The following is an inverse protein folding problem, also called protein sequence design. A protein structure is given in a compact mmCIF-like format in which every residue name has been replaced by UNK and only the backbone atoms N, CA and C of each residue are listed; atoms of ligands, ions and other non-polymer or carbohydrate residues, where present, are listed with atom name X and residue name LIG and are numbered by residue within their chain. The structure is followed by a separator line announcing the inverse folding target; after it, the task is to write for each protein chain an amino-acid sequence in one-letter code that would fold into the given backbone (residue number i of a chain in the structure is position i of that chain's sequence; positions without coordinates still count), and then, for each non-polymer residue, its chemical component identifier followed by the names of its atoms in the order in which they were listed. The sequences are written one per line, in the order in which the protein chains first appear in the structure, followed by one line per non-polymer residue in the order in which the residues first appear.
data_IF_451643700751
#
_entry.id   IF_451643700751
#
_cell.length_a   1.000
_cell.length_b   1.000
_cell.length_c   1.000
_cell.angle_alpha   90.00
_cell.angle_beta   90.00
_cell.angle_gamma   90.00
#
_symmetry.space_group_name_H-M   'P 1'
#
loop_
_entity.id
_entity.type
_entity.pdbx_description
1 polymer ?
#
# COMPACT_ATOMS: atom_id res chain seq x y z
N UNK A 1 32.10 -33.86 -84.60
CA UNK A 1 30.80 -34.33 -84.50
C UNK A 1 29.96 -34.09 -83.12
N UNK A 2 29.96 -33.34 -82.53
CA UNK A 2 30.04 -33.26 -81.05
C UNK A 2 28.74 -32.00 -80.82
N UNK A 3 27.82 -32.15 -81.77
CA UNK A 3 26.43 -30.92 -81.49
C UNK A 3 25.28 -32.05 -80.75
N UNK A 4 25.15 -33.49 -80.88
CA UNK A 4 24.14 -33.69 -80.16
C UNK A 4 24.01 -33.56 -78.68
N UNK A 5 25.36 -33.95 -78.07
CA UNK A 5 25.07 -33.98 -76.32
C UNK A 5 25.21 -32.78 -75.57
N UNK A 6 25.15 -31.93 -76.42
CA UNK A 6 25.84 -30.34 -75.64
C UNK A 6 23.75 -30.22 -74.76
N UNK A 7 23.35 -30.10 -75.61
CA UNK A 7 21.84 -29.72 -75.84
C UNK A 7 20.76 -30.27 -74.18
N UNK A 8 21.35 -31.62 -74.39
CA UNK A 8 20.64 -32.47 -73.43
C UNK A 8 21.74 -31.76 -71.77
N UNK A 9 22.65 -31.62 -71.79
CA UNK A 9 23.56 -31.17 -70.56
C UNK A 9 23.36 -29.68 -70.36
N UNK A 10 23.11 -28.65 -71.39
CA UNK A 10 22.68 -27.10 -70.74
C UNK A 10 21.19 -27.53 -70.84
N UNK A 11 20.42 -28.19 -70.60
CA UNK A 11 18.68 -27.89 -70.10
C UNK A 11 19.12 -28.50 -68.88
N UNK A 12 19.93 -29.28 -67.88
CA UNK A 12 19.89 -30.18 -67.29
C UNK A 12 21.11 -29.23 -66.47
N UNK A 13 21.71 -28.34 -66.88
CA UNK A 13 22.21 -27.64 -65.68
C UNK A 13 21.38 -26.12 -65.56
N UNK A 14 20.86 -25.95 -66.90
CA UNK A 14 20.07 -24.94 -66.43
C UNK A 14 18.59 -25.26 -65.55
N UNK A 15 18.05 -26.67 -65.76
CA UNK A 15 17.29 -27.25 -64.28
C UNK A 15 18.21 -26.64 -62.95
N UNK A 16 19.12 -27.17 -62.87
CA UNK A 16 19.94 -27.28 -61.79
C UNK A 16 20.20 -25.90 -61.07
N UNK A 17 20.33 -24.76 -61.91
CA UNK A 17 20.29 -23.49 -61.32
C UNK A 17 18.96 -23.29 -61.22
N UNK A 18 18.03 -23.49 -61.75
CA UNK A 18 16.79 -22.85 -61.12
C UNK A 18 15.98 -23.65 -59.97
N UNK A 19 16.29 -24.93 -59.57
CA UNK A 19 15.79 -25.86 -58.47
C UNK A 19 16.86 -24.79 -57.65
N UNK A 20 18.15 -24.48 -57.83
CA UNK A 20 19.37 -23.80 -56.77
C UNK A 20 18.32 -22.31 -56.42
N UNK A 21 17.94 -21.99 -57.37
CA UNK A 21 17.15 -20.44 -56.76
C UNK A 21 15.90 -20.57 -56.44
N UNK A 22 15.33 -22.10 -56.57
CA UNK A 22 13.77 -21.94 -55.80
C UNK A 22 14.43 -22.31 -54.87
N UNK A 23 15.26 -23.30 -54.68
CA UNK A 23 15.17 -23.49 -53.00
C UNK A 23 15.78 -22.32 -52.07
N UNK A 24 16.46 -21.40 -52.78
CA UNK A 24 17.25 -20.18 -52.02
C UNK A 24 16.10 -19.31 -51.67
N UNK A 25 15.28 -19.08 -52.44
CA UNK A 25 13.90 -17.98 -52.73
C UNK A 25 13.01 -18.93 -51.41
N UNK A 26 13.12 -20.16 -51.76
CA UNK A 26 11.97 -20.96 -50.65
C UNK A 26 13.11 -20.81 -48.94
N UNK A 27 14.25 -20.68 -48.60
CA UNK A 27 14.65 -21.00 -47.70
C UNK A 27 15.00 -19.44 -47.63
N UNK A 28 14.75 -18.62 -48.40
CA UNK A 28 14.60 -17.06 -47.60
C UNK A 28 13.17 -16.81 -47.26
N UNK A 29 12.35 -17.36 -47.70
CA UNK A 29 10.93 -17.56 -47.04
C UNK A 29 10.62 -18.14 -45.62
N UNK A 30 11.35 -18.86 -44.95
CA UNK A 30 11.26 -19.47 -44.05
C UNK A 30 11.32 -18.95 -42.91
N UNK A 31 10.60 -18.64 -41.76
CA UNK A 31 10.23 -17.84 -40.60
C UNK A 31 11.58 -18.71 -39.89
N UNK A 32 12.26 -17.29 -39.19
CA UNK A 32 13.15 -17.67 -38.20
C UNK A 32 13.32 -18.82 -37.33
N UNK A 33 11.57 -19.37 -36.40
CA UNK A 33 11.52 -20.57 -35.83
C UNK A 33 11.72 -21.95 -36.53
N UNK A 34 11.69 -22.03 -38.36
CA UNK A 34 11.92 -22.78 -38.48
C UNK A 34 13.52 -22.93 -39.13
N UNK A 35 14.45 -21.78 -39.69
CA UNK A 35 15.54 -21.76 -39.42
C UNK A 35 16.64 -22.16 -37.95
N UNK A 36 15.92 -22.10 -37.10
CA UNK A 36 16.82 -22.70 -35.39
C UNK A 36 16.19 -23.98 -35.59
N UNK A 37 15.41 -24.55 -36.14
CA UNK A 37 14.65 -26.13 -36.24
C UNK A 37 15.44 -27.04 -36.26
N UNK A 38 16.21 -26.31 -38.11
CA UNK A 38 16.97 -27.02 -38.78
C UNK A 38 17.88 -27.16 -38.31
N UNK A 39 18.48 -25.93 -38.20
CA UNK A 39 20.23 -25.96 -37.48
C UNK A 39 20.64 -26.86 -36.22
N UNK A 40 19.54 -26.62 -35.14
CA UNK A 40 19.20 -27.44 -34.10
C UNK A 40 19.47 -28.78 -34.23
N UNK A 41 18.49 -29.56 -35.29
CA UNK A 41 18.87 -30.92 -35.94
C UNK A 41 19.78 -31.48 -36.73
N UNK A 42 20.66 -30.26 -37.54
CA UNK A 42 21.60 -30.73 -37.90
C UNK A 42 23.01 -30.48 -37.31
N UNK A 43 22.27 -30.27 -35.50
CA UNK A 43 23.91 -30.17 -34.56
C UNK A 43 25.21 -29.35 -34.78
N UNK A 44 25.13 -28.36 -35.21
CA UNK A 44 25.79 -27.74 -36.00
C UNK A 44 26.18 -26.95 -34.32
N UNK A 45 27.78 -26.00 -34.16
CA UNK A 45 27.76 -25.04 -32.88
C UNK A 45 27.30 -23.35 -33.93
N UNK A 46 26.54 -23.27 -32.17
CA UNK A 46 25.80 -21.73 -32.20
C UNK A 46 26.94 -20.98 -32.74
N UNK A 47 28.23 -20.61 -33.26
CA UNK A 47 29.38 -19.74 -33.88
C UNK A 47 29.15 -20.28 -35.55
N UNK A 48 28.64 -21.42 -36.11
CA UNK A 48 28.24 -21.08 -37.62
C UNK A 48 26.98 -20.70 -38.09
N UNK A 49 26.12 -20.12 -37.20
CA UNK A 49 25.09 -19.75 -37.55
C UNK A 49 24.87 -18.09 -37.45
N UNK A 50 24.48 -18.38 -39.08
CA UNK A 50 24.82 -16.49 -39.45
C UNK A 50 23.74 -16.06 -38.92
N UNK A 51 22.49 -16.20 -38.80
CA UNK A 51 21.25 -15.86 -38.38
C UNK A 51 20.79 -16.32 -36.72
N UNK A 52 20.82 -15.41 -35.94
CA UNK A 52 20.14 -15.40 -34.68
C UNK A 52 19.44 -14.89 -34.32
N UNK A 53 18.04 -15.41 -34.31
CA UNK A 53 16.91 -14.68 -34.24
C UNK A 53 16.48 -14.90 -32.54
N UNK A 54 16.12 -13.52 -31.87
CA UNK A 54 15.83 -13.32 -31.29
C UNK A 54 14.15 -14.58 -30.72
N UNK A 55 14.40 -15.14 -30.30
CA UNK A 55 12.99 -16.29 -29.13
C UNK A 55 12.12 -15.10 -29.01
N UNK A 56 10.98 -15.22 -29.59
CA UNK A 56 9.86 -14.81 -28.88
C UNK A 56 9.08 -15.50 -27.47
N UNK A 57 9.42 -14.97 -26.22
CA UNK A 57 8.91 -15.20 -24.99
C UNK A 57 7.43 -16.49 -25.81
N UNK A 58 7.42 -17.26 -25.48
CA UNK A 58 5.99 -18.08 -25.56
C UNK A 58 5.64 -18.02 -23.83
N UNK A 59 4.86 -17.32 -23.81
CA UNK A 59 4.24 -17.24 -22.42
C UNK A 59 3.38 -18.37 -22.46
N UNK A 60 2.88 -19.28 -21.54
CA UNK A 60 2.04 -20.33 -22.06
C UNK A 60 0.34 -19.86 -21.21
N UNK A 61 -0.47 -19.76 -22.00
CA UNK A 61 -1.17 -18.94 -21.50
C UNK A 61 -2.49 -19.71 -22.44
N UNK A 62 -3.95 -20.03 -22.10
CA UNK A 62 -4.92 -20.12 -22.59
C UNK A 62 -5.29 -18.90 -23.51
N UNK A 63 -6.09 -19.13 -24.82
CA UNK A 63 -6.24 -18.12 -25.91
C UNK A 63 -7.32 -16.87 -25.02
N UNK A 64 -6.79 -15.58 -24.98
CA UNK A 64 -7.49 -14.67 -24.50
C UNK A 64 -8.41 -14.03 -25.50
N UNK A 65 -9.71 -14.65 -25.77
CA UNK A 65 -10.77 -14.11 -26.69
C UNK A 65 -10.97 -12.61 -25.97
N UNK A 66 -10.70 -11.44 -26.47
CA UNK A 66 -10.68 -10.23 -25.98
C UNK A 66 -12.20 -9.33 -26.62
N UNK A 67 -13.40 -9.51 -25.94
CA UNK A 67 -14.76 -8.80 -26.27
C UNK A 67 -14.25 -7.56 -26.15
N UNK A 68 -14.62 -6.88 -27.07
CA UNK A 68 -14.26 -5.23 -27.22
C UNK A 68 -15.50 -4.43 -26.41
N UNK A 69 -15.51 -3.92 -25.14
CA UNK A 69 -16.40 -3.27 -24.76
C UNK A 69 -16.48 -1.67 -24.98
N UNK A 70 -17.68 -0.92 -26.05
CA UNK A 70 -17.66 0.40 -26.11
C UNK A 70 -17.79 1.15 -25.06
N UNK A 71 -17.17 2.55 -25.06
CA UNK A 71 -17.37 3.15 -23.99
C UNK A 71 -18.54 3.81 -23.33
N UNK A 72 -19.97 2.90 -23.50
CA UNK A 72 -20.96 2.92 -22.84
C UNK A 72 -21.11 2.56 -20.97
N UNK A 73 -19.83 1.95 -21.02
CA UNK A 73 -19.81 0.69 -19.50
C UNK A 73 -19.29 1.52 -18.38
N UNK A 74 -18.40 2.53 -18.02
CA UNK A 74 -17.99 3.08 -17.58
C UNK A 74 -19.08 3.98 -16.45
N UNK A 75 -18.51 3.81 -15.52
CA UNK A 75 -19.94 4.85 -14.41
C UNK A 75 -19.41 5.84 -14.30
N UNK A 76 -20.34 7.17 -14.25
CA UNK A 76 -19.38 8.58 -14.56
C UNK A 76 -19.29 9.17 -12.92
N UNK A 77 -17.96 9.74 -13.23
CA UNK A 77 -17.87 10.32 -11.63
C UNK A 77 -18.07 11.46 -11.37
N UNK A 78 -18.30 11.28 -9.51
CA UNK A 78 -19.39 12.42 -8.93
C UNK A 78 -18.86 13.78 -8.55
N UNK A 79 -19.42 14.85 -8.95
CA UNK A 79 -19.21 16.16 -9.03
C UNK A 79 -18.26 16.96 -7.99
N UNK A 80 -17.40 16.88 -8.05
CA UNK A 80 -16.47 17.42 -6.63
C UNK A 80 -17.15 19.30 -6.48
N UNK A 81 -17.67 19.22 -4.92
CA UNK A 81 -18.01 20.57 -4.32
C UNK A 81 -16.71 21.45 -4.77
N UNK A 82 -16.68 22.88 -5.04
CA UNK A 82 -15.90 23.80 -5.02
C UNK A 82 -15.65 24.13 -3.26
N UNK A 83 -14.35 23.74 -2.30
CA UNK A 83 -14.21 24.59 -1.39
C UNK A 83 -14.01 25.57 -1.45
N UNK A 84 -15.29 26.56 -0.61
CA UNK A 84 -14.39 28.18 -0.09
C UNK A 84 -13.78 28.97 0.51
N UNK A 85 -13.01 28.90 0.08
CA UNK A 85 -11.58 30.32 0.53
C UNK A 85 -12.39 31.11 2.03
N UNK A 86 -11.83 30.39 2.91
CA UNK A 86 -11.77 31.68 4.14
C UNK A 86 -11.22 32.62 3.86
N UNK A 87 -11.72 33.84 4.08
CA UNK A 87 -10.39 34.63 4.09
C UNK A 87 -10.63 35.19 5.43
N UNK A 88 -9.07 35.33 6.10
CA UNK A 88 -8.70 35.95 7.22
C UNK A 88 -8.66 37.56 7.89
N UNK A 89 -9.29 38.14 8.20
CA UNK A 89 -8.80 39.46 8.35
C UNK A 89 -7.57 39.88 8.96
N UNK A 90 -7.06 40.91 8.75
CA UNK A 90 -5.75 41.37 8.97
C UNK A 90 -5.65 41.87 10.63
N UNK A 91 -4.63 41.44 11.84
CA UNK A 91 -4.17 41.81 12.50
C UNK A 91 -3.97 43.12 12.54
N UNK A 92 -4.91 43.82 13.14
CA UNK A 92 -4.27 45.50 13.76
C UNK A 92 -3.67 45.76 14.78
N UNK A 93 -2.50 45.86 15.57
CA UNK A 93 -1.71 46.41 16.45
C UNK A 93 -2.27 47.07 17.74
N UNK A 94 -2.25 46.22 18.56
CA UNK A 94 -2.67 47.20 20.23
C UNK A 94 -1.16 48.03 20.38
N UNK A 95 -1.10 49.19 20.43
CA UNK A 95 -0.06 50.26 20.78
C UNK A 95 -0.85 50.80 21.62
N UNK A 96 -0.84 50.89 23.38
CA UNK A 96 -1.87 51.69 24.04
C UNK A 96 -1.05 53.24 23.95
N UNK A 97 -2.52 53.73 24.61
CA UNK A 97 -2.62 54.89 25.11
C UNK A 97 -3.94 55.32 25.92
N UNK A 98 -3.49 56.26 27.13
CA UNK A 98 -4.23 56.08 28.39
C UNK A 98 -6.02 56.66 27.86
N UNK A 99 -7.01 56.14 28.82
CA UNK A 99 -8.45 56.41 28.76
C UNK A 99 -8.29 58.08 28.93
N UNK A 100 -9.08 58.27 28.33
CA UNK A 100 -9.72 60.10 27.78
C UNK A 100 -10.70 60.31 29.34
N UNK A 101 -9.93 61.77 29.77
CA UNK A 101 -11.02 61.76 31.09
C UNK A 101 -12.47 62.19 30.58
N UNK A 102 -13.55 62.00 31.49
CA UNK A 102 -14.75 62.03 31.08
C UNK A 102 -15.04 63.68 31.54
N UNK A 103 -15.58 65.15 30.58
CA UNK A 103 -15.47 65.78 30.86
C UNK A 103 -16.62 66.04 32.35
N UNK A 104 -16.41 66.42 33.38
CA UNK A 104 -17.54 66.86 34.34
C UNK A 104 -18.42 67.46 34.05
N UNK A 105 -19.87 67.13 34.55
CA UNK A 105 -20.91 68.24 33.90
C UNK A 105 -20.90 69.23 34.45
N UNK A 106 -21.48 70.34 33.38
CA UNK A 106 -21.63 71.40 33.82
C UNK A 106 -22.71 71.85 34.86
N UNK A 107 -22.50 72.53 35.78
CA UNK A 107 -24.25 72.80 36.38
C UNK A 107 -25.00 73.57 35.61
N UNK A 108 -26.21 72.49 35.91
CA UNK A 108 -27.37 73.62 35.11
C UNK A 108 -28.04 74.89 35.79
N UNK A 109 -28.19 75.95 34.93
CA UNK A 109 -28.94 77.22 35.47
C UNK A 109 -30.10 77.00 36.41
N UNK A 110 -30.21 77.75 37.28
CA UNK A 110 -31.26 77.69 38.42
C UNK A 110 -32.86 78.15 37.90
N UNK A 111 -33.57 77.09 37.67
CA UNK A 111 -35.04 77.06 37.25
C UNK A 111 -35.77 77.24 38.54
N UNK A 112 -36.69 77.92 38.71
CA UNK A 112 -37.68 78.73 39.92
C UNK A 112 -38.15 76.95 40.31
N UNK A 113 -37.46 77.16 41.56
CA UNK A 113 -37.87 76.08 42.85
C UNK A 113 -39.29 75.50 42.94
N UNK A 114 -39.79 74.86 42.18
CA UNK A 114 -41.37 74.11 42.32
C UNK A 114 -41.24 73.49 43.66
N UNK A 115 -41.93 73.68 44.08
CA UNK A 115 -42.20 72.98 45.93
C UNK A 115 -42.40 71.65 45.15
N UNK A 116 -41.36 70.89 46.01
CA UNK A 116 -41.35 69.16 46.42
C UNK A 116 -42.52 69.03 46.70
N UNK A 117 -43.88 68.31 46.39
CA UNK A 117 -44.75 67.63 46.84
C UNK A 117 -43.93 67.11 48.55
N UNK A 118 -45.01 67.08 49.45
CA UNK A 118 -44.49 66.55 50.51
C UNK A 118 -44.11 64.92 50.64
N UNK A 119 -43.04 63.90 51.20
CA UNK A 119 -43.38 62.68 50.75
C UNK A 119 -44.65 62.75 50.87
N UNK A 120 -44.28 61.40 50.11
CA UNK A 120 -46.03 60.29 50.40
C UNK A 120 -46.31 59.64 51.74
N UNK A 121 -47.04 59.95 52.06
CA UNK A 121 -47.44 59.57 53.37
C UNK A 121 -47.28 57.90 53.33
N UNK A 122 -46.23 57.14 53.91
CA UNK A 122 -46.32 55.55 54.02
C UNK A 122 -46.58 55.37 53.23
N UNK A 123 -45.39 53.86 52.27
CA UNK A 123 -46.23 53.06 51.91
C UNK A 123 -46.96 51.70 52.31
N UNK A 124 -47.92 51.75 51.66
CA UNK A 124 -48.92 50.62 52.50
C UNK A 124 -48.29 49.75 53.20
N UNK A 125 -48.40 49.26 54.38
CA UNK A 125 -47.56 48.21 54.81
C UNK A 125 -47.53 46.84 54.54
N UNK A 126 -48.67 46.69 53.99
CA UNK A 126 -49.70 45.03 53.36
C UNK A 126 -48.76 45.30 52.12
N UNK A 127 -48.06 46.56 50.80
CA UNK A 127 -47.08 45.83 49.69
C UNK A 127 -45.73 45.49 50.17
N UNK A 128 -45.27 46.54 51.08
CA UNK A 128 -44.49 45.77 51.39
C UNK A 128 -44.41 44.42 51.92
N UNK A 129 -44.54 44.00 53.29
CA UNK A 129 -45.18 42.88 53.52
C UNK A 129 -45.41 41.39 52.03
N UNK A 130 -46.19 41.91 51.03
CA UNK A 130 -46.42 41.13 50.00
C UNK A 130 -45.16 41.43 49.25
N UNK A 131 -43.78 41.90 48.73
CA UNK A 131 -42.68 41.85 48.33
C UNK A 131 -41.96 40.94 49.33
N UNK A 132 -41.50 41.05 50.66
CA UNK A 132 -40.68 40.34 51.61
C UNK A 132 -41.09 39.04 50.71
N UNK A 133 -42.72 38.53 50.90
CA UNK A 133 -42.51 37.28 50.97
C UNK A 133 -42.79 36.42 49.10
N UNK A 134 -42.75 37.40 48.47
CA UNK A 134 -42.31 37.07 47.09
C UNK A 134 -41.04 36.29 46.96
N UNK A 135 -39.71 37.67 47.58
CA UNK A 135 -38.77 37.60 47.85
C UNK A 135 -38.45 36.27 48.37
N UNK A 136 -38.64 36.02 49.48
CA UNK A 136 -38.69 34.26 50.45
C UNK A 136 -39.01 33.50 49.42
N UNK A 137 -40.14 33.36 48.69
CA UNK A 137 -40.73 31.96 48.36
C UNK A 137 -39.59 32.28 47.03
N UNK A 138 -39.15 33.38 46.17
CA UNK A 138 -38.13 33.16 45.01
C UNK A 138 -36.71 32.65 45.48
N UNK A 139 -36.53 33.06 46.74
CA UNK A 139 -35.13 32.66 47.44
C UNK A 139 -35.17 31.47 47.69
N UNK A 140 -36.48 30.39 47.94
CA UNK A 140 -36.80 29.18 48.32
C UNK A 140 -36.95 28.06 47.33
N UNK A 141 -37.41 28.74 46.04
CA UNK A 141 -36.93 28.61 44.92
C UNK A 141 -35.71 27.79 44.58
N UNK A 142 -35.01 29.24 44.33
CA UNK A 142 -33.79 29.41 43.92
C UNK A 142 -32.77 28.47 44.89
N UNK A 143 -33.00 28.09 46.21
CA UNK A 143 -32.51 27.09 46.69
C UNK A 143 -32.24 25.59 46.63
N UNK A 144 -34.12 25.36 45.99
CA UNK A 144 -34.25 24.03 45.43
C UNK A 144 -33.99 23.38 44.45
N UNK A 145 -33.45 24.67 43.60
CA UNK A 145 -33.32 24.73 42.28
C UNK A 145 -31.37 24.98 41.75
N UNK A 146 -31.09 24.84 42.73
CA UNK A 146 -29.43 25.00 43.61
C UNK A 146 -29.04 23.34 43.99
N UNK A 147 -29.78 22.98 44.48
CA UNK A 147 -29.98 21.57 45.60
C UNK A 147 -30.20 20.29 44.25
N UNK A 148 -30.78 20.70 43.54
CA UNK A 148 -31.39 20.13 42.48
C UNK A 148 -30.16 20.07 41.21
N UNK A 149 -29.75 20.83 41.04
CA UNK A 149 -28.79 21.28 39.80
C UNK A 149 -27.42 20.70 40.63
N UNK A 150 -27.15 20.40 41.91
CA UNK A 150 -25.78 19.83 42.35
C UNK A 150 -25.91 18.41 42.10
N UNK A 151 -27.03 17.89 42.96
CA UNK A 151 -27.75 16.23 43.26
C UNK A 151 -27.77 15.64 41.96
N UNK A 152 -27.84 16.47 40.85
CA UNK A 152 -27.70 16.08 39.03
C UNK A 152 -26.55 16.10 39.03
N UNK A 153 -25.56 17.01 39.15
CA UNK A 153 -24.28 17.23 38.76
C UNK A 153 -23.51 15.61 39.91
N UNK A 154 -23.77 15.43 40.41
CA UNK A 154 -23.26 14.20 41.26
C UNK A 154 -23.56 13.01 40.76
N UNK A 155 -24.43 12.86 40.84
CA UNK A 155 -25.62 12.04 40.10
C UNK A 155 -24.45 11.25 38.65
N UNK A 156 -24.47 12.55 37.42
CA UNK A 156 -23.22 12.67 36.83
C UNK A 156 -21.88 11.98 36.66
N UNK A 157 -21.37 12.73 37.62
CA UNK A 157 -19.86 12.42 38.14
C UNK A 157 -19.86 11.08 38.44
N UNK A 158 -21.03 10.58 39.28
CA UNK A 158 -21.03 9.21 39.83
C UNK A 158 -20.84 8.12 38.52
N UNK A 159 -22.09 8.37 37.43
CA UNK A 159 -21.87 7.81 36.41
C UNK A 159 -21.30 7.47 35.44
N UNK A 160 -20.57 8.49 35.07
CA UNK A 160 -19.16 8.82 34.24
C UNK A 160 -18.02 8.07 35.26
N UNK A 161 -17.95 8.33 36.58
CA UNK A 161 -17.15 7.27 37.24
C UNK A 161 -17.05 5.71 37.09
N UNK A 162 -18.56 5.20 37.00
CA UNK A 162 -18.95 4.26 36.54
C UNK A 162 -18.68 3.43 35.64
N UNK A 163 -18.79 4.02 34.51
CA UNK A 163 -18.18 3.81 33.00
C UNK A 163 -17.15 3.72 32.50
N UNK A 164 -16.13 4.35 33.07
CA UNK A 164 -14.40 4.35 33.25
C UNK A 164 -14.34 3.22 33.86
N UNK A 165 -14.91 2.87 34.99
CA UNK A 165 -14.07 1.71 35.60
C UNK A 165 -14.56 0.55 35.04
N UNK A 166 -15.81 0.36 34.54
CA UNK A 166 -16.22 -0.49 33.35
C UNK A 166 -15.37 -0.92 32.25
N UNK A 167 -15.16 0.04 31.46
CA UNK A 167 -14.06 0.30 30.23
C UNK A 167 -12.74 0.12 30.56
N UNK A 168 -12.29 0.56 31.94
CA UNK A 168 -10.93 -0.09 32.04
C UNK A 168 -10.96 -1.65 32.33
N UNK A 169 -11.92 -1.92 33.07
CA UNK A 169 -12.29 -3.76 33.24
C UNK A 169 -12.38 -4.34 32.28
N UNK A 170 -12.93 -3.75 30.82
CA UNK A 170 -12.85 -4.65 29.62
C UNK A 170 -11.64 -4.46 28.88
N UNK A 171 -10.80 -3.18 28.77
CA UNK A 171 -9.36 -3.35 28.27
C UNK A 171 -8.70 -4.41 29.44
N UNK A 172 -8.67 -4.36 30.13
CA UNK A 172 -8.04 -5.45 31.13
C UNK A 172 -8.34 -6.97 30.64
N UNK A 173 -9.51 -6.93 30.58
CA UNK A 173 -10.20 -8.61 30.08
C UNK A 173 -9.44 -8.64 29.12
N UNK A 174 -9.82 -7.93 28.09
CA UNK A 174 -9.48 -8.07 26.70
C UNK A 174 -7.69 -8.22 26.15
N UNK A 175 -7.01 -7.48 27.20
CA UNK A 175 -5.57 -7.89 27.18
C UNK A 175 -4.81 -8.89 28.11
N UNK A 176 -5.94 -8.95 29.14
CA UNK A 176 -5.92 -10.95 29.44
C UNK A 176 -6.08 -11.81 28.38
N UNK A 177 -7.13 -11.90 27.67
CA UNK A 177 -7.51 -12.71 26.67
C UNK A 177 -6.73 -12.32 25.33
N UNK A 178 -5.96 -11.68 25.02
CA UNK A 178 -4.90 -11.73 24.22
C UNK A 178 -3.34 -12.08 24.14
N UNK A 179 -2.82 -11.86 25.68
CA UNK A 179 -1.80 -12.19 26.30
C UNK A 179 -2.47 -13.90 26.34
N UNK A 180 -2.99 -14.43 27.14
CA UNK A 180 -3.39 -15.85 27.09
C UNK A 180 -3.60 -16.47 25.77
N UNK A 181 -4.56 -16.06 24.94
CA UNK A 181 -4.48 -16.66 23.30
C UNK A 181 -2.95 -16.52 22.49
N UNK A 182 -2.16 -15.63 23.10
CA UNK A 182 -0.74 -15.48 22.53
C UNK A 182 0.39 -16.61 23.13
N UNK A 183 0.37 -16.79 24.49
CA UNK A 183 0.71 -17.77 25.07
C UNK A 183 0.20 -19.41 24.59
N UNK A 184 -1.12 -19.22 24.32
CA UNK A 184 -1.46 -20.71 23.97
C UNK A 184 -0.93 -20.99 22.38
N UNK A 185 -1.14 -20.07 21.68
CA UNK A 185 -0.14 -19.96 20.04
C UNK A 185 1.02 -20.13 20.20
N UNK A 186 1.95 -19.84 21.39
CA UNK A 186 3.04 -19.79 21.30
C UNK A 186 3.63 -21.54 21.66
N UNK A 187 2.64 -21.94 22.31
CA UNK A 187 2.98 -23.31 22.86
C UNK A 187 2.18 -24.25 21.75
N UNK A 188 1.34 -24.25 21.24
CA UNK A 188 0.98 -24.82 20.06
C UNK A 188 2.63 -24.86 18.93
N UNK A 189 2.97 -23.63 18.81
CA UNK A 189 3.86 -23.82 17.73
C UNK A 189 5.16 -24.58 17.63
N UNK A 190 5.38 -24.45 19.56
CA UNK A 190 6.44 -25.18 20.38
C UNK A 190 6.19 -26.82 19.55
N UNK A 191 5.02 -26.69 19.90
CA UNK A 191 4.83 -28.35 19.88
C UNK A 191 4.96 -28.93 18.39
N UNK A 192 4.52 -28.23 17.49
CA UNK A 192 4.36 -28.16 15.88
C UNK A 192 6.20 -28.57 15.54
N UNK A 193 6.77 -27.41 16.04
CA UNK A 193 8.41 -28.18 15.67
C UNK A 193 9.10 -28.86 16.48
N UNK A 194 8.37 -29.22 17.78
CA UNK A 194 8.84 -30.74 18.40
C UNK A 194 8.33 -31.85 17.35
N UNK A 195 7.12 -31.88 17.04
CA UNK A 195 6.63 -32.92 16.12
C UNK A 195 7.89 -32.77 14.38
N UNK A 196 8.08 -31.72 14.49
CA UNK A 196 8.53 -31.73 12.77
C UNK A 196 10.06 -32.18 13.27
N UNK A 197 10.55 -31.77 14.29
CA UNK A 197 11.79 -32.40 14.24
C UNK A 197 11.76 -33.74 14.83
N UNK A 198 11.35 -34.12 15.78
CA UNK A 198 11.10 -35.80 15.63
C UNK A 198 10.91 -36.63 14.24
N UNK A 199 9.77 -36.12 13.57
CA UNK A 199 10.07 -36.42 11.96
C UNK A 199 10.81 -36.29 11.00
N UNK A 200 11.70 -35.00 11.37
CA UNK A 200 13.49 -35.30 10.70
C UNK A 200 13.98 -36.18 11.41
N UNK A 201 14.14 -36.25 12.58
CA UNK A 201 14.74 -37.20 12.76
C UNK A 201 14.64 -38.63 12.54
N UNK A 202 12.79 -39.01 12.57
CA UNK A 202 13.01 -40.24 12.36
C UNK A 202 13.40 -40.33 10.91
N UNK A 203 12.97 -39.70 9.74
CA UNK A 203 13.41 -39.58 8.63
C UNK A 203 14.94 -39.61 8.22
N UNK A 204 15.91 -38.97 9.34
CA UNK A 204 17.17 -39.36 9.38
C UNK A 204 17.57 -40.60 9.93
N UNK A 205 16.94 -41.23 10.59
CA UNK A 205 17.07 -43.08 10.72
C UNK A 205 16.71 -44.11 10.09
N UNK A 206 15.78 -44.04 8.84
CA UNK A 206 15.39 -44.90 7.94
C UNK A 206 16.03 -44.30 6.87
N UNK A 207 17.19 -43.40 6.71
CA UNK A 207 17.88 -42.71 5.68
C UNK A 207 18.80 -43.58 6.54
N UNK A 208 19.36 -44.05 7.29
CA UNK A 208 20.43 -44.24 7.69
C UNK A 208 20.97 -45.84 7.69
N UNK A 209 19.43 -46.68 7.44
CA UNK A 209 19.15 -48.17 7.54
C UNK A 209 19.38 -49.01 5.91
N UNK A 210 19.68 -47.97 5.06
CA UNK A 210 19.94 -47.74 3.34
C UNK A 210 21.55 -48.33 3.26
N UNK A 211 21.52 -49.59 2.35
CA UNK A 211 23.29 -49.64 2.36
C UNK A 211 23.96 -48.02 1.69
N UNK A 212 24.97 -47.73 2.11
CA UNK A 212 25.76 -46.73 1.55
C UNK A 212 26.20 -47.23 0.13
N UNK A 213 25.61 -46.38 -0.47
CA UNK A 213 26.81 -46.02 -2.09
C UNK A 213 26.60 -44.42 -2.21
N UNK A 214 27.68 -44.11 -1.87
CA UNK A 214 27.89 -42.77 -2.61
C UNK A 214 27.48 -41.27 -2.02
N UNK A 215 28.49 -40.29 -1.39
CA UNK A 215 28.08 -38.88 -0.42
C UNK A 215 27.53 -37.74 -1.12
N UNK A 216 26.52 -37.17 -0.15
CA UNK A 216 26.09 -36.70 -0.71
C UNK A 216 25.46 -35.63 0.95
N UNK A 217 26.21 -34.70 1.70
CA UNK A 217 25.85 -33.37 2.53
C UNK A 217 24.58 -33.22 2.16
N UNK A 218 23.70 -32.92 2.71
CA UNK A 218 22.43 -31.84 2.55
C UNK A 218 22.99 -31.07 3.31
N UNK A 219 23.63 -29.96 2.59
CA UNK A 219 23.60 -27.97 2.99
C UNK A 219 22.38 -27.64 3.68
N UNK A 220 22.26 -27.18 4.86
CA UNK A 220 21.44 -26.58 5.44
C UNK A 220 20.57 -25.44 4.36
N UNK A 221 19.21 -25.59 4.93
CA UNK A 221 18.34 -24.73 4.28
C UNK A 221 18.90 -22.91 4.39
N UNK A 222 19.56 -22.68 3.39
CA UNK A 222 20.13 -20.49 3.62
C UNK A 222 18.79 -20.03 2.76
N UNK A 223 18.53 -19.27 3.28
CA UNK A 223 17.33 -18.31 2.66
C UNK A 223 18.10 -17.97 1.50
N UNK A 224 16.94 -19.02 -0.05
CA UNK A 224 17.57 -18.42 -1.33
C UNK A 224 17.34 -16.84 -1.20
N UNK A 225 17.57 -15.96 -1.57
CA UNK A 225 17.40 -14.60 -1.88
C UNK A 225 18.17 -14.94 -3.10
N UNK A 226 17.87 -15.26 -4.48
CA UNK A 226 18.62 -15.37 -5.34
C UNK A 226 18.13 -15.34 -6.30
N UNK A 227 17.39 -14.24 -6.93
CA UNK A 227 17.13 -14.40 -8.61
C UNK A 227 18.20 -14.33 -9.74
N UNK A 228 18.84 -16.04 -9.94
CA UNK A 228 19.20 -16.06 -10.85
C UNK A 228 19.31 -17.82 -11.09
N UNK A 229 18.06 -18.28 -10.43
CA UNK A 229 17.83 -19.81 -11.05
C UNK A 229 17.06 -20.17 -11.65
N UNK A 230 17.16 -21.37 -12.53
CA UNK A 230 15.77 -21.90 -13.49
C UNK A 230 15.02 -22.28 -12.64
N UNK A 231 14.13 -21.43 -11.70
CA UNK A 231 13.03 -21.99 -10.63
C UNK A 231 12.12 -21.52 -11.45
N UNK A 232 11.39 -22.15 -12.18
CA UNK A 232 10.06 -22.07 -12.37
C UNK A 232 8.75 -22.15 -11.37
N UNK A 233 8.85 -21.92 -10.13
CA UNK A 233 7.98 -22.01 -9.41
C UNK A 233 7.22 -20.77 -9.47
N UNK A 234 5.80 -21.16 -8.86
CA UNK A 234 4.93 -19.86 -8.84
C UNK A 234 5.19 -18.57 -8.12
N UNK A 235 6.03 -18.81 -6.81
CA UNK A 235 6.77 -18.23 -6.09
C UNK A 235 7.72 -17.30 -6.94
N UNK A 236 8.54 -17.68 -7.53
CA UNK A 236 9.82 -17.45 -8.52
C UNK A 236 8.99 -16.30 -9.66
N UNK A 237 7.93 -17.22 -10.53
CA UNK A 237 7.00 -16.30 -11.59
C UNK A 237 6.48 -14.88 -10.53
N UNK A 238 5.66 -15.57 -9.30
CA UNK A 238 5.39 -14.30 -8.98
C UNK A 238 6.19 -12.97 -8.79
N UNK A 239 7.82 -13.08 -8.07
CA UNK A 239 8.62 -12.24 -7.87
C UNK A 239 9.01 -11.57 -8.79
N UNK A 240 9.30 -12.45 -10.11
CA UNK A 240 9.27 -11.67 -11.29
C UNK A 240 8.40 -10.76 -12.19
N UNK A 241 6.84 -11.37 -11.73
CA UNK A 241 6.07 -10.49 -12.24
C UNK A 241 5.85 -8.84 -11.02
N UNK A 242 6.41 -9.10 -10.39
CA UNK A 242 6.65 -8.13 -9.30
C UNK A 242 7.41 -6.97 -9.87
N UNK A 243 8.68 -7.92 -9.56
CA UNK A 243 10.38 -6.59 -10.48
C UNK A 243 9.22 -5.97 -12.00
N UNK A 244 8.86 -6.65 -12.73
CA UNK A 244 8.58 -6.41 -13.83
C UNK A 244 7.61 -4.98 -14.11
N UNK A 245 6.59 -4.80 -12.97
CA UNK A 245 6.12 -4.06 -12.98
C UNK A 245 6.76 -2.91 -12.23
N UNK A 246 7.08 -2.91 -11.31
CA UNK A 246 8.46 -1.99 -10.44
C UNK A 246 9.06 -0.89 -11.42
N UNK A 247 9.60 -2.18 -12.24
CA UNK A 247 10.76 -1.54 -13.50
C UNK A 247 9.81 -0.81 -14.30
N UNK A 248 8.72 -1.48 -14.84
CA UNK A 248 7.92 -0.61 -16.38
C UNK A 248 7.51 0.85 -15.36
N UNK A 249 7.41 0.60 -14.18
CA UNK A 249 7.16 2.09 -13.39
C UNK A 249 8.08 3.03 -13.05
N UNK A 250 9.26 2.59 -13.23
CA UNK A 250 10.12 3.15 -11.95
C UNK A 250 10.86 4.21 -13.31
N UNK A 251 10.85 5.31 -12.93
CA UNK A 251 11.41 6.40 -13.67
C UNK A 251 13.07 7.00 -12.85
N UNK A 252 14.10 5.69 -13.37
CA UNK A 252 15.39 5.85 -13.03
C UNK A 252 16.14 6.87 -13.18
N UNK A 253 16.81 7.41 -12.03
CA UNK A 253 17.94 8.10 -11.98
C UNK A 253 18.96 7.56 -13.00
N UNK A 254 19.88 8.38 -13.60
CA UNK A 254 21.12 8.31 -14.55
C UNK A 254 22.15 7.65 -13.39
N UNK A 255 22.20 8.08 -11.97
CA UNK A 255 23.32 7.93 -11.19
C UNK A 255 23.55 6.27 -10.47
N UNK A 256 22.55 5.30 -11.31
CA UNK A 256 22.15 4.36 -10.34
C UNK A 256 23.40 3.02 -10.46
N UNK A 257 24.13 2.33 -10.24
CA UNK A 257 25.08 1.78 -10.66
C UNK A 257 24.02 0.28 -10.89
N UNK A 258 24.66 -0.05 -12.17
CA UNK A 258 24.27 -1.18 -12.98
C UNK A 258 24.48 -2.73 -11.79
N UNK A 259 24.25 -3.44 -11.82
CA UNK A 259 23.73 -4.76 -11.32
C UNK A 259 23.81 -4.37 -9.50
N UNK A 260 23.22 -3.05 -9.25
CA UNK A 260 23.36 -2.95 -7.65
C UNK A 260 22.55 -3.69 -6.92
N UNK A 261 22.53 -4.58 -6.03
CA UNK A 261 21.42 -4.94 -5.75
C UNK A 261 20.66 -4.07 -4.56
N UNK A 262 19.31 -3.52 -4.48
CA UNK A 262 18.72 -3.10 -3.76
C UNK A 262 17.03 -3.53 -3.00
N UNK A 263 17.83 -4.19 -1.67
CA UNK A 263 16.60 -4.80 -0.61
C UNK A 263 15.70 -3.61 -0.73
N UNK A 264 14.10 -4.38 -0.82
CA UNK A 264 13.14 -3.36 -0.89
C UNK A 264 11.89 -4.01 -0.01
N UNK A 265 11.37 -3.48 1.57
CA UNK A 265 10.33 -4.03 1.98
C UNK A 265 8.61 -3.68 1.61
N UNK A 266 7.96 -4.55 1.25
CA UNK A 266 6.74 -3.72 0.65
C UNK A 266 5.73 -4.58 1.40
N UNK A 267 5.01 -4.50 1.70
CA UNK A 267 3.37 -4.13 2.33
C UNK A 267 2.60 -4.32 1.41
N UNK A 268 1.55 -5.16 1.27
CA UNK A 268 0.19 -5.12 0.12
C UNK A 268 -0.79 -6.24 1.19
N UNK A 269 -1.82 -5.62 0.41
CA UNK A 269 -3.48 -6.44 0.99
C UNK A 269 -3.77 -7.42 -0.52
N UNK A 270 -4.38 -8.62 0.21
CA UNK A 270 -5.37 -9.31 -1.09
C UNK A 270 -6.00 -7.92 -1.86
N UNK A 271 -5.66 -8.31 -3.44
CA UNK A 271 -6.29 -7.95 -4.24
C UNK A 271 -4.75 -7.02 -4.65
N UNK A 272 -3.53 -6.80 -4.13
CA UNK A 272 -2.22 -6.09 -4.49
C UNK A 272 -1.74 -5.12 -4.55
N UNK A 273 -2.91 -3.98 -3.96
CA UNK A 273 -3.17 -2.66 -3.05
C UNK A 273 -1.47 -2.56 -2.17
N UNK A 274 -0.83 -1.89 -3.00
CA UNK A 274 0.40 -1.56 -1.81
C UNK A 274 -0.15 -0.24 -0.31
N UNK A 275 -0.02 -0.85 0.51
CA UNK A 275 0.13 0.13 1.77
C UNK A 275 1.25 0.46 2.12
N UNK A 276 2.45 -0.17 2.32
CA UNK A 276 4.14 0.40 2.25
C UNK A 276 4.59 -0.15 1.38
N UNK A 277 5.82 1.03 0.84
CA UNK A 277 7.00 0.44 0.32
C UNK A 277 8.20 1.14 1.03
N UNK A 278 9.40 0.14 1.32
CA UNK A 278 10.43 1.00 1.81
C UNK A 278 11.61 0.58 1.60
N UNK A 279 12.88 0.90 1.38
CA UNK A 279 13.97 0.78 1.08
C UNK A 279 14.87 0.54 2.22
N UNK A 280 15.54 -0.29 2.07
CA UNK A 280 16.21 -1.16 3.25
C UNK A 280 17.74 -0.40 3.10
N UNK A 281 18.11 -0.09 4.51
CA UNK A 281 19.34 0.78 4.72
C UNK A 281 20.27 0.47 4.28
N UNK A 282 20.49 -0.86 3.64
CA UNK A 282 21.60 -1.61 3.00
C UNK A 282 21.72 -1.21 1.80
N UNK A 283 20.67 -0.71 1.36
CA UNK A 283 20.97 -0.38 -0.40
C UNK A 283 21.70 0.41 -0.79
N UNK A 284 22.62 -0.04 -1.87
CA UNK A 284 23.37 0.92 -1.67
C UNK A 284 23.32 2.18 -3.06
N UNK A 285 21.71 2.47 -3.38
CA UNK A 285 21.42 3.81 -3.86
C UNK A 285 21.46 4.84 -2.95
N UNK A 286 21.75 6.39 -3.37
CA UNK A 286 21.49 7.12 -2.73
C UNK A 286 20.11 7.80 -2.89
N UNK A 287 20.22 8.98 -1.77
CA UNK A 287 18.78 8.90 -1.12
C UNK A 287 17.69 9.48 -2.29
N UNK A 288 18.30 9.97 -3.56
CA UNK A 288 17.13 10.20 -4.43
C UNK A 288 16.98 8.89 -5.41
N UNK A 289 18.04 7.82 -5.60
CA UNK A 289 17.72 6.59 -6.18
C UNK A 289 16.47 5.86 -5.12
N UNK A 290 16.69 5.68 -3.55
CA UNK A 290 16.01 5.29 -2.89
C UNK A 290 14.75 6.00 -2.81
N UNK A 291 14.72 7.43 -3.02
CA UNK A 291 12.96 7.48 -3.43
C UNK A 291 12.46 7.25 -4.35
N UNK A 292 12.93 7.05 -5.46
CA UNK A 292 12.68 6.93 -6.63
C UNK A 292 12.08 5.34 -6.85
N UNK A 293 12.78 4.68 -6.44
CA UNK A 293 12.38 3.52 -6.36
C UNK A 293 11.28 3.34 -5.32
N UNK A 294 10.97 3.88 -4.20
CA UNK A 294 9.72 3.27 -3.20
C UNK A 294 8.46 3.97 -4.41
N UNK A 295 8.72 5.24 -4.74
CA UNK A 295 7.84 6.09 -5.76
C UNK A 295 7.34 5.15 -7.10
N UNK A 296 8.19 3.97 -7.63
CA UNK A 296 8.14 2.94 -8.83
C UNK A 296 6.91 2.45 -7.91
N UNK A 297 7.01 1.33 -6.53
CA UNK A 297 7.01 0.50 -5.96
C UNK A 297 5.14 1.42 -5.50
N UNK A 298 5.16 2.44 -5.52
CA UNK A 298 3.82 2.85 -5.16
C UNK A 298 2.87 3.39 -6.58
N UNK A 299 3.74 3.98 -7.67
CA UNK A 299 3.21 3.16 -8.65
C UNK A 299 2.97 2.77 -9.14
N UNK A 300 3.61 1.29 -8.92
CA UNK A 300 3.03 0.20 -9.95
C UNK A 300 1.95 -0.77 -8.98
N UNK A 301 1.30 0.24 -8.17
CA UNK A 301 0.20 -0.51 -7.17
C UNK A 301 -1.40 -0.20 -8.53
N UNK A 302 -2.04 -1.29 -7.82
CA UNK A 302 -1.77 -2.50 -7.55
C UNK A 302 -1.06 -3.79 -8.22
N UNK A 303 -0.47 -4.30 -7.17
CA UNK A 303 0.77 -5.27 -7.73
C UNK A 303 -0.04 -6.73 -8.18
N UNK A 304 0.36 -6.92 -9.07
CA UNK A 304 0.11 -8.82 -9.60
C UNK A 304 -0.22 -9.25 -8.76
N UNK A 305 -1.60 -10.28 -8.51
CA UNK A 305 -2.31 -10.55 -7.24
C UNK A 305 -3.18 -12.02 -8.42
N UNK A 306 -3.58 -11.66 -9.20
CA UNK A 306 -4.57 -12.82 -10.22
C UNK A 306 -3.39 -13.68 -10.61
N UNK A 307 -3.81 -15.27 -10.06
CA UNK A 307 -3.02 -16.61 -10.78
C UNK A 307 -1.98 -16.77 -9.40
N UNK A 308 -2.03 -15.51 -8.75
CA UNK A 308 -0.56 -15.88 -7.58
C UNK A 308 -1.19 -16.23 -6.29
N UNK A 309 -2.47 -15.61 -5.92
CA UNK A 309 -3.18 -15.81 -4.80
C UNK A 309 -2.68 -16.94 -3.35
N UNK A 310 -2.56 -18.12 -4.15
CA UNK A 310 -1.94 -19.25 -3.42
C UNK A 310 -0.33 -19.04 -2.62
N UNK A 311 0.07 -18.20 -3.79
CA UNK A 311 1.90 -17.79 -3.04
C UNK A 311 1.89 -15.83 -2.54
N UNK A 312 0.83 -15.65 -2.55
CA UNK A 312 0.46 -14.20 -1.99
C UNK A 312 1.16 -14.25 -0.54
N UNK A 313 1.87 -13.21 -0.50
CA UNK A 313 2.71 -12.63 0.62
C UNK A 313 2.34 -11.14 0.74
N UNK A 314 1.78 -10.74 2.07
CA UNK A 314 1.42 -9.65 2.75
C UNK A 314 2.95 -8.56 2.79
N UNK A 315 4.42 -9.31 3.40
CA UNK A 315 5.03 -8.70 3.23
C UNK A 315 6.11 -9.12 2.98
N UNK A 316 6.60 -8.35 1.78
CA UNK A 316 7.71 -8.97 0.81
C UNK A 316 8.73 -8.30 0.88
N UNK A 317 9.92 -8.77 1.06
CA UNK A 317 11.39 -8.59 0.64
C UNK A 317 11.68 -8.57 -0.42
N UNK A 318 11.62 -7.66 -1.49
CA UNK A 318 11.73 -8.19 -3.11
C UNK A 318 13.45 -7.26 -3.07
N UNK A 319 14.63 -8.23 -3.55
CA UNK A 319 16.00 -7.50 -4.13
C UNK A 319 15.89 -7.02 -5.51
N UNK A 320 15.78 -6.01 -5.24
CA UNK A 320 15.11 -5.16 -7.14
C UNK A 320 16.81 -4.76 -7.18
N UNK A 321 16.48 -4.51 -8.94
CA UNK A 321 18.30 -4.93 -9.33
C UNK A 321 18.03 -3.92 -10.46
N UNK A 322 19.23 -3.27 -11.24
CA UNK A 322 18.65 -2.78 -12.41
C UNK A 322 19.25 -3.87 -13.44
N UNK A 323 18.72 -4.62 -14.55
CA UNK A 323 18.93 -5.20 -15.43
C UNK A 323 19.20 -4.07 -16.62
N UNK A 324 20.01 -4.16 -17.52
CA UNK A 324 20.60 -3.32 -18.53
C UNK A 324 19.78 -3.87 -19.95
#
# INVERSE_FOLDING_TARGET
MDEVDTTPRAVVLSALLHVGIVAFLWLATLSCANWESFFGALRLPPWMNPVTCSKPVALPGPVIEATLVGPAGAPLPAPAKPAKAKVEPPKVSVAGAPPPQIPQPQPPKPEPVKVLPPPPKQPDVKDQEKVVAEAQQKAEQAQKEQEERERQRMAELEAQQQKARELLKQLEQIKQQRLAAERKSKLEQQRLQQLADLKKEQAKQSSREAPVTDATVPEAEQARSGMAGQDNSLLAQYQAALVSVITQNWLRPDNIPKGAVCPIHIVQIPGGEVISAKVDPSCPYDDLGRRSVENAVGKASPLPYKGYESVFQRDITLNFTVQD
#
